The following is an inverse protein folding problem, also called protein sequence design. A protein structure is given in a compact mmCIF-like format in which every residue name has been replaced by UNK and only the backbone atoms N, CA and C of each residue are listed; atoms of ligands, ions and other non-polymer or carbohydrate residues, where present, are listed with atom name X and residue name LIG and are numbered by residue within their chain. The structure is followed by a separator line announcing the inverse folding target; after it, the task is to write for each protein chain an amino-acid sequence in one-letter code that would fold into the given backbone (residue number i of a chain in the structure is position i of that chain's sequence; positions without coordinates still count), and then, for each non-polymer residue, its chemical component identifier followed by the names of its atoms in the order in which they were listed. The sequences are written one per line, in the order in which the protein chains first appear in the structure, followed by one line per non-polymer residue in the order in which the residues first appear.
data_IF_670834556505
#
_entry.id   IF_670834556505
#
_cell.length_a   1.000
_cell.length_b   1.000
_cell.length_c   1.000
_cell.angle_alpha   90.00
_cell.angle_beta   90.00
_cell.angle_gamma   90.00
#
_symmetry.space_group_name_H-M   'P 1'
#
loop_
_entity.id
_entity.type
_entity.pdbx_description
1 polymer ?
#
# COMPACT_ATOMS: atom_id res chain seq x y z
N UNK A 1 -52.00 -8.43 23.91
CA UNK A 1 -51.59 -7.26 24.00
C UNK A 1 -50.62 -7.51 25.38
N UNK A 2 -49.33 -7.03 25.02
CA UNK A 2 -47.97 -6.97 25.33
C UNK A 2 -47.21 -6.43 24.28
N UNK A 3 -46.70 -5.84 24.04
CA UNK A 3 -45.80 -4.50 23.21
C UNK A 3 -44.83 -4.33 24.51
N UNK A 4 -43.55 -5.04 23.25
CA UNK A 4 -42.50 -3.62 23.79
C UNK A 4 -41.26 -4.81 22.85
N UNK A 5 -41.03 -4.14 21.49
CA UNK A 5 -39.75 -4.25 21.23
C UNK A 5 -38.81 -3.33 22.21
N UNK A 6 -37.79 -4.17 22.84
CA UNK A 6 -36.37 -3.76 23.50
C UNK A 6 -35.25 -4.12 22.01
N UNK A 7 -35.34 -2.94 21.00
CA UNK A 7 -34.05 -3.26 20.24
C UNK A 7 -33.14 -2.39 20.90
N UNK A 8 -31.63 -3.16 21.99
CA UNK A 8 -30.92 -2.59 22.33
C UNK A 8 -30.48 -1.01 21.35
N UNK A 9 -30.62 0.20 21.89
CA UNK A 9 -30.22 1.38 21.69
C UNK A 9 -28.87 0.78 21.97
N UNK A 10 -27.41 0.57 21.20
CA UNK A 10 -26.13 1.01 21.13
C UNK A 10 -25.61 2.24 21.64
N UNK A 11 -24.78 2.67 22.36
CA UNK A 11 -24.12 3.76 22.23
C UNK A 11 -24.09 4.49 20.85
N UNK A 12 -24.17 5.74 20.97
CA UNK A 12 -24.07 6.49 19.39
C UNK A 12 -22.70 6.39 18.95
N UNK A 13 -23.00 5.76 17.78
CA UNK A 13 -21.87 5.76 17.07
C UNK A 13 -20.39 6.57 17.04
N UNK A 14 -19.24 6.61 16.98
CA UNK A 14 -18.09 7.64 17.26
C UNK A 14 -18.00 8.85 15.96
N UNK A 15 -18.65 8.29 14.37
CA UNK A 15 -18.81 8.65 13.47
C UNK A 15 -19.54 8.42 12.53
N UNK A 16 -20.18 8.85 11.78
CA UNK A 16 -21.58 7.99 10.83
C UNK A 16 -20.76 9.28 9.17
N UNK A 17 -20.60 8.44 8.47
CA UNK A 17 -20.64 8.80 7.02
C UNK A 17 -22.16 8.47 5.75
N UNK A 18 -22.37 9.32 5.54
CA UNK A 18 -23.47 9.37 4.91
C UNK A 18 -23.81 9.77 3.57
N UNK A 19 -24.04 8.78 2.36
CA UNK A 19 -23.99 9.56 0.88
C UNK A 19 -23.33 8.33 0.40
N UNK A 20 -22.68 8.39 -1.14
CA UNK A 20 -22.28 7.64 -2.05
C UNK A 20 -21.36 6.71 -1.51
N UNK A 21 -21.52 5.42 -1.47
CA UNK A 21 -19.68 4.39 -1.42
C UNK A 21 -20.05 3.58 -1.82
N UNK A 22 -18.70 3.88 -2.89
CA UNK A 22 -18.01 2.89 -3.77
C UNK A 22 -16.71 2.21 -3.53
N UNK A 23 -16.89 0.66 -3.32
CA UNK A 23 -15.87 -0.04 -2.78
C UNK A 23 -15.41 -1.32 -4.03
N UNK A 24 -14.63 -1.93 -3.97
CA UNK A 24 -14.21 -3.30 -4.37
C UNK A 24 -14.29 -4.47 -3.61
N UNK A 25 -15.04 -5.40 -2.71
CA UNK A 25 -14.59 -6.43 -1.92
C UNK A 25 -14.12 -7.09 -2.20
N UNK A 26 -14.11 -7.60 -3.26
CA UNK A 26 -13.62 -9.05 -3.97
C UNK A 26 -13.29 -8.89 -5.39
N UNK A 27 -12.34 -9.63 -5.85
CA UNK A 27 -11.76 -9.15 -6.91
C UNK A 27 -13.36 -9.72 -8.13
N UNK A 28 -13.40 -8.65 -9.22
CA UNK A 28 -14.03 -8.53 -10.00
C UNK A 28 -15.75 -7.83 -9.65
N UNK A 29 -15.48 -7.44 -8.49
CA UNK A 29 -16.96 -6.71 -8.00
C UNK A 29 -17.22 -5.72 -7.69
N UNK A 30 -17.55 -4.48 -7.92
CA UNK A 30 -17.81 -3.23 -7.52
C UNK A 30 -19.32 -3.21 -6.78
N UNK A 31 -19.44 -2.50 -5.84
CA UNK A 31 -20.29 -2.51 -5.05
C UNK A 31 -20.71 -0.52 -5.32
N UNK A 32 -21.49 -0.25 -5.37
CA UNK A 32 -22.34 0.84 -5.47
C UNK A 32 -23.63 1.03 -4.24
N UNK A 33 -23.26 1.60 -3.18
CA UNK A 33 -24.14 1.70 -2.31
C UNK A 33 -24.68 3.39 -2.22
N UNK A 34 -25.43 3.69 -3.23
CA UNK A 34 -26.38 5.18 -3.18
C UNK A 34 -27.36 5.38 -2.01
N UNK A 35 -26.97 6.72 -1.24
CA UNK A 35 -27.35 6.97 -0.12
C UNK A 35 -27.18 6.35 1.29
N UNK A 36 -25.98 5.18 1.55
CA UNK A 36 -25.83 4.66 2.23
C UNK A 36 -25.30 5.55 3.80
N UNK A 37 -25.20 4.87 4.93
CA UNK A 37 -24.56 5.57 5.90
C UNK A 37 -23.94 4.14 6.57
N UNK A 38 -22.57 4.60 7.14
CA UNK A 38 -21.60 4.13 7.45
C UNK A 38 -21.41 4.27 8.82
N UNK A 39 -21.27 3.98 9.56
CA UNK A 39 -20.97 4.10 11.11
C UNK A 39 -20.09 3.31 11.57
N UNK A 40 -19.14 4.01 12.65
CA UNK A 40 -17.80 3.65 12.98
C UNK A 40 -17.71 3.87 14.51
N UNK A 41 -17.39 2.56 15.04
CA UNK A 41 -17.36 2.56 17.00
C UNK A 41 -16.30 3.27 17.37
N UNK A 42 -16.13 3.52 18.68
CA UNK A 42 -15.24 4.50 19.57
C UNK A 42 -13.62 3.37 19.01
N UNK A 43 -13.62 2.04 18.56
CA UNK A 43 -12.58 1.64 18.24
C UNK A 43 -11.96 1.63 16.98
N UNK A 44 -12.69 2.55 16.33
CA UNK A 44 -12.54 3.29 14.38
C UNK A 44 -12.53 2.20 13.88
N UNK A 45 -13.55 1.00 14.03
CA UNK A 45 -13.98 -0.35 13.48
C UNK A 45 -14.88 0.50 12.64
N UNK A 46 -15.31 -0.29 11.57
CA UNK A 46 -17.28 0.00 10.77
C UNK A 46 -17.63 -0.70 11.88
N UNK A 47 -19.00 -0.49 12.59
CA UNK A 47 -20.09 -1.74 12.76
C UNK A 47 -21.49 -2.07 12.03
N UNK A 48 -21.83 -0.72 11.44
CA UNK A 48 -22.83 -1.30 10.24
C UNK A 48 -22.34 -0.16 8.53
N UNK A 49 -22.77 -0.92 7.68
CA UNK A 49 -23.28 -0.34 6.55
C UNK A 49 -24.69 -0.16 6.65
N UNK A 50 -25.47 0.62 6.36
CA UNK A 50 -26.77 0.93 6.57
C UNK A 50 -27.10 1.31 4.98
N UNK A 51 -27.97 0.34 4.43
CA UNK A 51 -28.15 1.11 2.71
C UNK A 51 -29.37 1.44 3.24
N UNK A 52 -29.83 2.56 1.87
CA UNK A 52 -31.10 3.60 1.73
C UNK A 52 -32.24 3.06 2.14
N UNK A 53 -32.61 1.13 2.05
CA UNK A 53 -33.76 0.91 2.20
C UNK A 53 -34.22 0.35 3.63
N UNK A 54 -33.17 0.47 4.67
CA UNK A 54 -33.30 -0.16 5.94
C UNK A 54 -33.64 1.02 6.93
N UNK A 55 -34.98 0.30 7.50
CA UNK A 55 -35.71 1.57 8.10
C UNK A 55 -34.63 2.15 9.52
N UNK A 56 -33.85 1.76 9.40
CA UNK A 56 -32.02 1.98 10.51
C UNK A 56 -31.80 3.14 10.25
N UNK A 57 -32.21 3.84 8.38
CA UNK A 57 -31.73 4.79 8.14
C UNK A 57 -31.40 6.27 9.23
N UNK A 58 -32.67 6.45 8.49
CA UNK A 58 -33.29 8.04 9.37
C UNK A 58 -33.07 7.97 10.66
N UNK A 59 -33.42 7.20 11.34
CA UNK A 59 -33.02 7.57 12.66
C UNK A 59 -31.24 7.35 13.20
N UNK A 60 -30.83 6.62 12.59
CA UNK A 60 -29.28 6.37 12.61
C UNK A 60 -28.79 8.39 12.41
N UNK A 61 -29.24 8.76 11.11
CA UNK A 61 -28.90 9.65 10.56
C UNK A 61 -29.10 11.20 11.24
N UNK A 62 -30.18 11.24 12.30
CA UNK A 62 -30.68 12.02 12.85
C UNK A 62 -30.11 11.48 14.70
N UNK A 63 -29.80 10.80 14.92
CA UNK A 63 -28.35 10.66 16.00
C UNK A 63 -27.35 10.87 16.31
N UNK A 64 -26.94 10.93 15.07
CA UNK A 64 -25.56 11.24 14.44
C UNK A 64 -25.16 12.82 14.23
N UNK A 65 -26.54 13.17 13.51
CA UNK A 65 -26.20 14.83 13.23
C UNK A 65 -26.43 15.42 14.86
N UNK A 66 -27.71 14.85 15.70
CA UNK A 66 -27.95 15.28 17.13
C UNK A 66 -26.46 15.27 18.03
N UNK A 67 -25.54 14.45 17.63
CA UNK A 67 -24.48 14.36 18.36
C UNK A 67 -23.12 14.82 17.56
N UNK A 68 -23.33 15.70 16.77
CA UNK A 68 -22.50 16.25 15.86
C UNK A 68 -21.54 15.61 15.10
N UNK A 69 -21.41 14.23 15.15
CA UNK A 69 -20.48 13.12 14.48
C UNK A 69 -21.11 12.33 13.02
N UNK A 70 -21.82 13.35 12.49
CA UNK A 70 -22.37 12.94 11.14
C UNK A 70 -21.67 14.33 9.78
N UNK A 71 -20.97 13.09 9.19
CA UNK A 71 -20.67 13.66 7.91
C UNK A 71 -21.89 13.14 6.61
N UNK A 72 -22.53 14.73 6.11
CA UNK A 72 -23.04 14.41 5.05
C UNK A 72 -22.14 14.52 3.39
N UNK A 73 -22.16 13.54 2.53
CA UNK A 73 -21.62 13.81 1.44
C UNK A 73 -22.29 14.47 0.21
N UNK A 74 -22.37 15.49 -0.06
CA UNK A 74 -22.49 16.43 -1.36
C UNK A 74 -23.14 15.06 -2.72
N UNK A 75 -23.72 15.85 -3.56
CA UNK A 75 -23.49 15.72 -5.05
C UNK A 75 -22.24 15.71 -5.64
N UNK A 76 -21.57 14.70 -6.07
CA UNK A 76 -20.25 14.31 -6.93
C UNK A 76 -19.12 14.25 -5.48
N UNK A 77 -19.62 14.02 -4.41
CA UNK A 77 -18.79 13.65 -3.91
C UNK A 77 -19.20 11.53 -3.63
N UNK A 78 -17.96 11.20 -2.99
CA UNK A 78 -17.74 9.76 -3.38
C UNK A 78 -16.93 9.25 -2.26
N UNK A 79 -17.74 8.33 -0.98
CA UNK A 79 -16.57 7.35 0.08
C UNK A 79 -15.79 6.46 -0.45
N UNK A 80 -14.92 6.20 -0.68
CA UNK A 80 -14.16 4.74 -0.77
C UNK A 80 -13.06 4.72 0.82
N UNK A 81 -12.84 3.34 0.14
CA UNK A 81 -11.69 2.97 1.07
C UNK A 81 -10.13 3.35 0.92
N UNK A 82 -9.43 3.74 1.59
CA UNK A 82 -8.51 4.00 1.98
C UNK A 82 -7.13 3.45 0.88
N UNK A 83 -6.38 3.89 0.50
CA UNK A 83 -5.29 3.21 -0.78
C UNK A 83 -4.60 2.82 0.52
N UNK A 84 -3.88 1.43 -0.73
CA UNK A 84 -2.86 0.87 0.61
C UNK A 84 -1.61 0.73 -0.61
N UNK A 85 -0.35 1.24 0.33
CA UNK A 85 0.77 1.13 -0.55
C UNK A 85 1.48 0.09 0.02
N UNK A 86 1.80 -1.06 -0.69
CA UNK A 86 2.79 -2.48 -0.20
C UNK A 86 4.29 -2.13 -0.28
N UNK A 87 4.76 -1.18 -1.08
CA UNK A 87 6.12 -0.88 -1.07
C UNK A 87 6.73 0.43 -1.73
N UNK A 88 7.28 1.29 -0.35
CA UNK A 88 7.38 2.36 -0.98
C UNK A 88 9.00 3.14 0.34
N UNK A 89 9.79 3.50 -0.97
CA UNK A 89 11.04 3.58 0.42
C UNK A 89 10.87 5.21 0.88
N UNK A 90 11.00 5.05 2.32
CA UNK A 90 10.79 6.66 2.73
C UNK A 90 11.98 7.76 2.38
N UNK A 91 12.97 6.97 2.24
CA UNK A 91 14.10 8.07 2.47
C UNK A 91 14.83 8.69 0.72
N UNK A 92 13.88 8.00 -0.11
CA UNK A 92 14.20 8.57 -1.30
C UNK A 92 13.07 9.52 -1.53
N UNK A 93 12.41 9.84 -0.92
CA UNK A 93 11.18 11.19 -1.40
C UNK A 93 11.68 12.17 -1.99
N UNK A 94 12.85 12.42 -1.43
CA UNK A 94 13.77 13.81 -1.82
C UNK A 94 14.20 13.55 -3.35
N UNK A 95 14.48 12.41 -3.97
CA UNK A 95 15.15 11.99 -5.09
C UNK A 95 13.64 11.76 -6.49
N UNK A 96 12.79 11.56 -5.97
CA UNK A 96 11.41 11.66 -6.31
C UNK A 96 11.83 11.97 -8.44
N UNK A 97 11.98 11.38 -9.12
CA UNK A 97 12.25 11.69 -10.61
C UNK A 97 13.37 12.29 -10.97
N UNK A 98 14.33 11.65 -10.39
CA UNK A 98 15.71 12.18 -10.74
C UNK A 98 16.28 10.92 -11.29
N UNK A 99 17.35 11.07 -12.28
CA UNK A 99 17.86 10.34 -12.62
C UNK A 99 17.30 8.70 -13.52
N UNK A 100 15.93 8.22 -13.89
CA UNK A 100 15.35 7.25 -14.38
C UNK A 100 15.82 6.77 -15.59
N UNK A 101 16.31 7.47 -15.86
CA UNK A 101 17.34 7.05 -17.35
C UNK A 101 18.57 6.36 -17.43
N UNK A 102 18.61 5.98 -16.20
CA UNK A 102 20.07 5.22 -15.41
C UNK A 102 19.83 3.86 -15.41
N UNK A 103 20.29 2.23 -15.23
CA UNK A 103 20.05 1.23 -14.62
C UNK A 103 20.03 1.42 -13.05
N UNK A 104 19.42 0.17 -12.90
CA UNK A 104 19.15 0.08 -11.67
C UNK A 104 20.47 0.05 -10.65
N UNK A 105 21.05 -0.45 -10.92
CA UNK A 105 22.43 -0.60 -10.46
C UNK A 105 23.18 0.65 -10.29
N UNK A 106 23.22 1.65 -11.32
CA UNK A 106 23.84 2.62 -11.17
C UNK A 106 23.13 4.03 -11.04
N UNK A 107 21.22 3.55 -11.07
CA UNK A 107 21.23 4.59 -10.21
C UNK A 107 21.22 4.50 -8.69
N UNK A 108 21.31 3.60 -8.27
CA UNK A 108 21.46 2.51 -6.70
C UNK A 108 22.51 3.88 -5.90
N UNK A 109 23.59 3.42 -6.49
CA UNK A 109 25.06 4.11 -6.47
C UNK A 109 25.07 5.75 -6.73
N UNK A 110 24.56 5.84 -7.64
CA UNK A 110 24.98 7.51 -7.96
C UNK A 110 24.05 8.39 -7.50
N UNK A 111 22.73 8.08 -6.54
CA UNK A 111 21.52 8.59 -6.49
C UNK A 111 20.84 8.18 -5.05
N UNK A 112 20.83 6.96 -4.84
CA UNK A 112 19.82 6.62 -3.66
C UNK A 112 20.89 6.61 -2.41
N UNK A 113 21.87 5.42 -2.83
CA UNK A 113 22.54 5.58 -1.32
C UNK A 113 23.71 6.97 -0.67
N UNK A 114 23.94 7.48 -1.63
CA UNK A 114 24.34 8.91 -1.23
C UNK A 114 23.50 9.90 -0.79
N UNK A 115 21.49 9.81 -0.77
CA UNK A 115 20.90 10.17 -0.27
C UNK A 115 20.41 9.28 1.01
N UNK A 116 19.73 8.67 1.00
CA UNK A 116 19.90 7.49 1.97
C UNK A 116 20.67 7.27 3.51
N UNK A 117 22.34 7.66 2.81
CA UNK A 117 23.07 8.17 3.79
C UNK A 117 23.06 9.69 4.61
N UNK A 118 22.27 10.36 4.09
CA UNK A 118 22.00 11.45 5.17
C UNK A 118 21.34 11.52 6.03
N UNK A 119 20.13 10.49 6.09
CA UNK A 119 19.64 10.48 7.22
C UNK A 119 20.00 9.92 8.62
N UNK A 120 21.59 9.98 9.04
CA UNK A 120 22.03 9.92 9.89
C UNK A 120 21.76 11.41 10.55
N UNK A 121 21.45 12.24 9.98
CA UNK A 121 21.12 13.49 10.43
C UNK A 121 19.42 13.21 10.89
N UNK A 122 19.16 13.54 11.41
CA UNK A 122 17.88 13.03 12.26
C UNK A 122 16.75 14.63 11.76
N UNK A 123 17.47 16.11 12.01
CA UNK A 123 17.04 17.34 11.24
C UNK A 123 16.47 17.22 9.69
N UNK A 124 17.74 16.36 8.82
CA UNK A 124 17.18 16.11 7.60
C UNK A 124 16.18 15.06 7.45
N UNK A 125 16.61 13.69 8.31
CA UNK A 125 14.94 12.64 7.74
C UNK A 125 13.76 13.29 8.38
N UNK A 126 13.57 14.08 9.72
CA UNK A 126 12.26 14.65 9.89
C UNK A 126 11.63 15.27 8.94
N UNK A 127 12.84 16.53 8.40
CA UNK A 127 11.66 17.29 7.14
C UNK A 127 11.10 16.57 6.44
N UNK A 128 12.10 15.56 5.61
CA UNK A 128 11.42 14.20 4.49
C UNK A 128 10.31 13.50 5.14
N UNK A 129 10.53 12.84 5.77
CA UNK A 129 9.97 11.60 6.40
C UNK A 129 8.12 12.32 6.76
N UNK A 130 8.28 13.42 7.14
CA UNK A 130 7.26 14.68 7.66
C UNK A 130 6.51 14.91 6.58
N UNK A 131 7.37 15.47 5.26
CA UNK A 131 6.55 15.86 4.24
C UNK A 131 6.23 14.55 3.05
N UNK A 132 6.98 13.24 3.11
CA UNK A 132 5.95 11.88 2.76
C UNK A 132 5.28 11.58 3.40
N UNK A 133 4.73 11.52 4.65
CA UNK A 133 3.32 11.15 5.35
C UNK A 133 2.42 12.48 5.12
N UNK A 134 2.93 13.60 5.47
CA UNK A 134 1.48 14.20 4.55
C UNK A 134 1.43 13.82 3.06
N UNK A 135 2.18 13.77 2.28
CA UNK A 135 2.34 13.56 0.62
C UNK A 135 1.35 12.21 0.53
N UNK A 136 1.41 11.22 1.09
CA UNK A 136 0.61 9.87 0.95
C UNK A 136 -0.66 10.19 1.40
N UNK A 137 -0.72 10.78 2.66
CA UNK A 137 -2.32 10.73 3.18
C UNK A 137 -2.89 11.97 2.64
N UNK A 138 -2.33 13.13 1.92
CA UNK A 138 -3.12 13.76 1.00
C UNK A 138 -3.37 13.22 -0.16
N UNK A 139 -2.67 12.09 -0.74
CA UNK A 139 -3.25 11.21 -1.98
C UNK A 139 -4.08 10.51 -1.78
N UNK A 140 -4.65 9.59 -0.07
CA UNK A 140 -5.49 8.62 0.39
C UNK A 140 -4.89 7.42 0.63
N UNK A 141 -3.41 7.83 0.71
CA UNK A 141 -2.55 6.19 0.82
C UNK A 141 -3.28 6.26 2.65
N UNK A 142 -3.87 5.97 3.22
CA UNK A 142 -4.25 5.46 4.58
C UNK A 142 -3.19 4.21 5.14
N UNK A 143 -2.69 3.33 4.23
CA UNK A 143 -1.95 1.93 4.91
C UNK A 143 -0.69 2.64 3.63
N UNK A 144 0.70 2.23 4.62
CA UNK A 144 1.87 2.64 3.98
C UNK A 144 3.05 0.96 4.22
N UNK A 145 3.40 0.61 3.59
CA UNK A 145 4.48 -0.49 3.83
C UNK A 145 5.79 0.14 3.55
N UNK A 146 6.30 1.03 4.89
CA UNK A 146 7.50 1.80 4.53
C UNK A 146 8.92 0.89 4.93
N UNK A 147 10.16 0.65 3.70
CA UNK A 147 11.33 0.84 3.87
C UNK A 147 11.93 1.88 4.66
N UNK A 148 12.22 1.88 5.69
CA UNK A 148 13.52 3.06 5.97
C UNK A 148 14.58 2.90 5.87
N UNK A 149 15.74 3.44 6.13
CA UNK A 149 16.96 3.43 6.10
C UNK A 149 17.73 2.53 7.22
N UNK A 150 18.93 2.40 6.66
CA UNK A 150 20.09 1.87 7.94
C UNK A 150 20.13 2.22 9.36
N UNK A 151 19.77 3.68 9.14
CA UNK A 151 20.16 4.21 10.56
C UNK A 151 18.63 3.82 11.44
N UNK A 152 18.80 3.44 12.27
CA UNK A 152 18.15 3.04 13.38
C UNK A 152 17.12 4.50 14.07
N UNK A 153 17.92 5.49 14.24
CA UNK A 153 17.63 6.73 14.82
C UNK A 153 16.38 7.37 13.83
N UNK A 154 16.98 7.31 12.23
CA UNK A 154 16.06 7.76 11.44
C UNK A 154 14.24 7.04 11.32
N UNK A 155 14.96 5.32 11.33
CA UNK A 155 13.83 4.44 11.12
C UNK A 155 12.88 4.90 12.82
N UNK A 156 13.45 5.13 13.56
CA UNK A 156 12.17 5.38 14.81
C UNK A 156 11.50 6.70 14.71
N UNK A 157 12.15 7.43 13.79
CA UNK A 157 11.38 8.65 13.72
C UNK A 157 10.21 9.00 12.69
N UNK A 158 10.32 8.05 11.64
CA UNK A 158 9.52 7.54 10.54
C UNK A 158 8.21 6.84 11.46
N UNK A 159 8.56 6.05 12.10
CA UNK A 159 7.13 5.36 12.82
C UNK A 159 6.99 6.23 13.70
N UNK A 160 7.28 7.54 14.57
CA UNK A 160 6.96 8.25 15.33
C UNK A 160 6.10 9.28 14.71
N UNK A 161 6.39 9.29 13.29
CA UNK A 161 5.85 10.73 12.43
C UNK A 161 4.08 9.76 12.23
N UNK A 162 4.69 8.50 11.35
CA UNK A 162 3.53 8.14 10.94
C UNK A 162 2.70 8.08 12.04
N UNK A 163 2.46 7.72 13.69
CA UNK A 163 1.91 7.65 15.05
C UNK A 163 1.36 9.07 15.15
N UNK A 164 2.13 9.98 14.90
CA UNK A 164 1.68 11.28 15.13
C UNK A 164 0.74 11.65 14.23
N UNK A 165 0.77 11.36 13.07
CA UNK A 165 0.25 11.92 12.16
C UNK A 165 -0.62 11.12 11.73
N UNK A 166 -1.33 9.71 12.68
CA UNK A 166 -2.37 9.18 12.10
C UNK A 166 -2.38 8.18 11.38
N UNK A 167 -1.12 7.83 10.23
CA UNK A 167 -0.94 7.01 9.34
C UNK A 167 -1.13 5.15 10.05
N UNK A 168 -1.76 4.49 8.84
CA UNK A 168 -1.46 3.19 9.24
C UNK A 168 -0.40 3.05 8.31
N UNK A 169 0.70 2.16 9.62
CA UNK A 169 2.32 2.11 8.77
C UNK A 169 3.22 0.95 9.43
N UNK A 170 3.46 0.26 8.28
CA UNK A 170 4.07 -1.32 8.81
C UNK A 170 5.76 -0.36 8.16
N UNK A 171 6.11 -0.22 9.25
CA UNK A 171 7.69 0.65 9.09
C UNK A 171 8.90 -0.96 9.16
N UNK A 172 10.03 -0.60 8.43
CA UNK A 172 11.21 -1.47 8.78
C UNK A 172 12.49 -1.09 8.31
N UNK A 173 13.27 -0.94 9.61
CA UNK A 173 14.96 -0.82 9.27
C UNK A 173 15.27 -1.53 8.32
N UNK A 174 15.59 -0.96 7.67
CA UNK A 174 16.57 -1.82 6.13
C UNK A 174 17.62 -2.47 6.99
N UNK A 175 18.55 -3.61 6.70
CA UNK A 175 19.45 -4.26 6.72
C UNK A 175 19.86 -4.53 5.37
N UNK A 176 21.40 -3.76 5.36
CA UNK A 176 22.70 -4.20 4.45
C UNK A 176 23.82 -4.14 5.03
N UNK A 177 24.26 -5.22 4.77
CA UNK A 177 25.84 -6.05 5.85
C UNK A 177 26.31 -6.18 4.74
N UNK A 178 26.05 -6.56 3.37
CA UNK A 178 27.61 -6.76 2.65
C UNK A 178 28.72 -6.23 1.90
N UNK A 179 29.38 -6.48 2.76
CA UNK A 179 30.40 -5.29 2.41
C UNK A 179 30.88 -5.52 0.73
N UNK A 180 30.40 -6.55 -0.27
CA UNK A 180 30.73 -6.31 -1.76
C UNK A 180 30.12 -5.26 -2.80
N UNK A 181 28.81 -5.60 -2.49
CA UNK A 181 27.80 -4.42 -3.00
C UNK A 181 27.19 -2.99 -2.01
N UNK A 182 27.90 -3.30 -0.81
CA UNK A 182 26.75 -1.94 -0.30
C UNK A 182 28.38 -1.19 -0.10
N UNK A 183 28.24 -0.03 -0.15
CA UNK A 183 29.05 1.18 -0.02
C UNK A 183 29.29 1.02 1.48
N UNK A 184 30.43 1.21 2.43
CA UNK A 184 30.92 1.36 3.10
C UNK A 184 30.52 2.60 4.03
N UNK A 185 29.98 3.64 3.33
CA UNK A 185 29.74 4.69 3.88
C UNK A 185 28.01 4.38 4.44
N UNK A 186 27.51 3.18 3.62
CA UNK A 186 25.83 3.13 3.82
C UNK A 186 25.87 1.82 3.78
N UNK A 187 25.61 0.78 5.30
CA UNK A 187 25.48 -0.44 5.22
C UNK A 187 25.59 -0.56 7.34
N UNK A 188 25.14 -1.66 7.50
CA UNK A 188 25.34 -1.61 9.13
C UNK A 188 26.72 -2.81 8.82
N UNK A 189 27.51 -2.85 9.92
CA UNK A 189 28.96 -3.07 10.36
C UNK A 189 28.72 -4.57 10.59
N UNK A 190 28.18 -5.19 10.48
CA UNK A 190 28.43 -7.17 10.55
C UNK A 190 26.31 -6.98 10.93
N UNK A 191 26.04 -8.27 10.50
CA UNK A 191 25.27 -9.05 10.49
C UNK A 191 24.53 -9.40 12.09
N UNK A 192 25.41 -9.42 13.10
CA UNK A 192 24.93 -9.23 14.81
C UNK A 192 24.48 -7.87 14.92
N UNK A 193 25.22 -6.35 14.56
CA UNK A 193 24.79 -5.21 14.72
C UNK A 193 23.58 -5.11 13.73
N UNK A 194 23.14 -5.46 12.64
CA UNK A 194 21.84 -5.49 11.53
C UNK A 194 20.82 -5.61 12.35
N UNK A 195 21.16 -7.06 13.21
CA UNK A 195 20.19 -7.63 13.81
C UNK A 195 19.61 -7.28 15.45
N UNK A 196 20.72 -7.07 16.35
CA UNK A 196 19.74 -6.33 17.30
C UNK A 196 19.83 -4.50 17.33
N UNK A 197 19.69 -4.17 15.80
CA UNK A 197 19.58 -2.85 15.85
C UNK A 197 17.58 -2.85 15.30
N UNK A 198 17.61 -4.31 14.74
CA UNK A 198 16.37 -4.46 14.36
C UNK A 198 14.92 -4.68 15.40
N UNK A 199 15.72 -5.22 16.41
CA UNK A 199 15.42 -6.33 17.62
C UNK A 199 14.92 -4.43 18.71
N UNK A 200 15.88 -3.48 18.36
CA UNK A 200 15.71 -2.60 19.39
C UNK A 200 15.35 -1.44 18.81
N UNK A 201 14.79 -1.62 17.11
CA UNK A 201 13.55 -1.05 16.35
C UNK A 201 11.89 -1.89 16.63
N UNK A 202 12.03 -2.84 16.43
CA UNK A 202 10.75 -3.42 16.91
C UNK A 202 10.47 -3.47 18.34
N UNK A 203 11.24 -3.53 19.45
CA UNK A 203 11.09 -2.62 20.85
C UNK A 203 10.62 -1.06 21.18
N UNK A 204 10.91 -0.64 20.17
CA UNK A 204 10.22 1.10 20.39
C UNK A 204 9.09 0.79 19.72
N UNK A 205 8.70 0.47 18.32
CA UNK A 205 6.96 0.34 18.10
C UNK A 205 6.64 -0.28 19.01
N UNK A 206 6.50 -1.68 18.79
CA UNK A 206 5.66 -2.00 20.09
C UNK A 206 5.67 -0.98 21.76
N UNK A 207 6.47 -0.42 22.13
CA UNK A 207 6.03 0.46 22.99
C UNK A 207 5.42 1.92 22.83
N UNK A 208 5.43 1.82 21.23
CA UNK A 208 4.84 3.25 20.72
C UNK A 208 3.66 2.56 20.58
N UNK A 209 3.29 2.06 20.21
CA UNK A 209 1.92 1.80 19.32
C UNK A 209 1.31 0.43 20.07
N UNK A 210 1.60 -0.59 20.86
CA UNK A 210 1.29 -1.57 21.10
C UNK A 210 1.62 -2.81 20.31
N UNK A 211 1.26 -4.32 20.18
CA UNK A 211 1.26 -5.13 19.14
C UNK A 211 0.04 -5.00 18.42
N UNK A 212 -1.24 -4.36 19.05
CA UNK A 212 -2.27 -4.58 17.72
C UNK A 212 -2.34 -3.10 17.29
N UNK A 213 -1.47 -2.10 17.15
CA UNK A 213 -1.24 -0.71 17.07
C UNK A 213 -1.32 -0.71 15.47
N UNK A 214 -1.67 0.85 15.16
CA UNK A 214 -1.69 1.16 13.45
C UNK A 214 -0.23 1.21 12.96
N UNK A 215 0.43 1.56 13.69
CA UNK A 215 2.09 1.13 13.56
C UNK A 215 2.90 0.19 14.00
N UNK A 216 3.19 -0.96 13.39
CA UNK A 216 3.80 -1.78 13.09
C UNK A 216 5.21 -2.01 12.72
N UNK A 217 6.47 -2.83 13.45
CA UNK A 217 7.37 -2.81 13.19
C UNK A 217 7.79 -4.48 11.92
N UNK A 218 8.46 -4.14 11.01
CA UNK A 218 9.06 -4.95 9.55
C UNK A 218 9.98 -5.34 9.73
N UNK A 219 10.68 -6.86 9.73
CA UNK A 219 11.68 -7.27 9.81
C UNK A 219 12.50 -6.93 7.34
N UNK A 220 13.02 -6.27 7.84
CA UNK A 220 13.35 -5.98 6.18
C UNK A 220 14.91 -6.00 5.53
N UNK A 221 15.40 -7.45 5.30
CA UNK A 221 16.49 -7.23 4.63
C UNK A 221 16.17 -6.58 3.27
N UNK A 222 17.05 -5.73 2.99
CA UNK A 222 16.60 -4.84 1.56
C UNK A 222 16.04 -5.71 0.50
N UNK A 223 17.31 -6.63 0.34
CA UNK A 223 16.88 -7.69 -0.98
C UNK A 223 18.31 -8.77 -0.60
N UNK A 224 18.14 -9.75 -1.55
CA UNK A 224 19.45 -10.51 -1.03
C UNK A 224 20.81 -10.27 -1.18
N UNK A 225 20.84 -9.58 -2.39
CA UNK A 225 22.54 -8.94 -2.99
C UNK A 225 22.87 -8.13 -2.05
N UNK A 226 22.30 -7.33 -1.00
CA UNK A 226 22.92 -6.57 0.41
C UNK A 226 23.31 -7.33 1.35
N UNK A 227 22.47 -8.07 1.88
CA UNK A 227 22.88 -8.91 2.77
C UNK A 227 23.61 -10.47 2.58
N UNK A 228 24.65 -10.56 3.85
CA UNK A 228 25.22 -11.55 4.24
C UNK A 228 24.05 -12.77 4.45
N UNK A 229 24.90 -13.77 4.25
CA UNK A 229 23.62 -15.33 4.02
C UNK A 229 23.58 -15.24 6.12
N UNK A 230 24.35 -14.59 6.75
CA UNK A 230 24.31 -14.73 8.05
C UNK A 230 23.21 -13.81 9.18
N UNK A 231 23.11 -12.79 8.07
CA UNK A 231 21.80 -11.87 8.40
C UNK A 231 21.22 -12.31 7.47
N UNK A 232 20.79 -12.73 6.76
CA UNK A 232 19.42 -13.34 6.06
C UNK A 232 18.55 -14.64 6.80
N UNK A 233 19.84 -15.40 7.36
CA UNK A 233 19.26 -16.66 8.75
C UNK A 233 18.72 -16.15 9.68
N UNK A 234 19.65 -15.00 10.36
CA UNK A 234 19.49 -14.64 11.83
C UNK A 234 17.93 -13.63 11.27
N UNK A 235 17.86 -12.51 10.49
CA UNK A 235 16.49 -12.37 10.40
C UNK A 235 15.07 -13.11 10.43
N UNK A 236 15.50 -14.01 9.44
CA UNK A 236 14.60 -15.31 9.00
C UNK A 236 14.00 -16.44 10.52
N UNK A 237 15.18 -16.04 11.81
CA UNK A 237 14.84 -16.95 12.78
C UNK A 237 14.49 -15.33 13.85
N UNK A 238 14.61 -14.67 13.23
CA UNK A 238 13.78 -13.54 14.21
C UNK A 238 12.42 -13.78 13.83
N UNK A 239 12.00 -13.37 12.59
CA UNK A 239 10.63 -13.56 11.85
C UNK A 239 9.66 -14.67 12.12
N UNK A 240 10.52 -15.93 11.99
CA UNK A 240 10.23 -17.04 13.49
C UNK A 240 9.64 -17.01 14.87
N UNK A 241 10.63 -16.22 15.52
CA UNK A 241 10.30 -15.90 16.78
C UNK A 241 9.24 -15.10 17.29
N UNK A 242 9.20 -13.70 15.91
CA UNK A 242 8.02 -12.70 16.63
C UNK A 242 7.03 -12.84 15.77
N UNK A 243 7.06 -13.73 14.61
CA UNK A 243 5.57 -13.93 14.06
C UNK A 243 4.97 -12.64 12.90
N UNK A 244 6.63 -11.49 13.18
CA UNK A 244 6.22 -10.43 12.56
C UNK A 244 6.28 -10.49 11.10
N UNK A 245 5.83 -9.62 10.38
CA UNK A 245 5.87 -8.74 8.90
C UNK A 245 7.24 -9.08 8.55
N UNK A 246 7.68 -9.37 7.30
CA UNK A 246 8.95 -9.65 6.09
C UNK A 246 8.79 -8.40 5.15
N UNK A 247 9.19 -7.80 4.96
CA UNK A 247 9.40 -7.11 3.48
C UNK A 247 10.70 -7.00 2.62
N UNK A 248 10.88 -7.17 1.27
CA UNK A 248 12.22 -7.02 0.65
C UNK A 248 12.00 -7.20 -0.39
N UNK A 249 12.82 -6.96 -1.87
CA UNK A 249 12.90 -7.24 -2.85
C UNK A 249 13.14 -8.83 -3.20
N UNK A 250 12.50 -8.94 -4.85
CA UNK A 250 12.46 -10.55 -4.84
C UNK A 250 12.27 -10.33 -6.20
N UNK A 251 13.19 -10.85 -7.18
CA UNK A 251 13.22 -11.04 -8.85
C UNK A 251 12.66 -9.77 -9.66
N UNK A 252 13.10 -8.54 -9.17
CA UNK A 252 12.54 -6.93 -9.96
C UNK A 252 13.01 -7.38 -10.92
N UNK A 253 14.77 -7.20 -11.48
CA UNK A 253 15.19 -7.39 -12.35
C UNK A 253 16.08 -8.29 -12.87
N UNK A 254 16.62 -8.31 -14.35
CA UNK A 254 17.46 -9.27 -14.47
C UNK A 254 18.98 -9.23 -13.98
N UNK A 255 18.87 -8.36 -13.50
CA UNK A 255 20.67 -8.24 -12.68
C UNK A 255 20.63 -8.42 -11.56
N UNK A 256 19.14 -8.12 -10.46
CA UNK A 256 19.11 -8.91 -9.02
C UNK A 256 18.98 -10.71 -9.44
N UNK A 257 17.93 -11.00 -10.29
CA UNK A 257 17.53 -12.26 -10.42
C UNK A 257 19.01 -12.81 -10.95
N UNK A 258 19.50 -13.02 -11.53
CA UNK A 258 20.74 -13.31 -12.11
C UNK A 258 21.72 -13.52 -10.57
N UNK A 259 22.25 -12.76 -10.13
CA UNK A 259 23.31 -12.49 -9.09
C UNK A 259 22.95 -13.62 -7.96
N UNK A 260 21.08 -13.87 -7.90
CA UNK A 260 21.14 -14.62 -6.44
C UNK A 260 21.16 -16.08 -7.17
N UNK A 261 20.78 -16.27 -8.14
CA UNK A 261 20.89 -17.38 -8.88
C UNK A 261 22.29 -18.14 -8.94
N UNK A 262 23.25 -17.34 -9.44
CA UNK A 262 24.60 -17.51 -9.31
C UNK A 262 25.26 -17.12 -8.29
N UNK A 263 24.49 -16.62 -7.28
CA UNK A 263 25.20 -16.67 -5.33
C UNK A 263 24.69 -17.80 -5.04
N UNK A 264 23.26 -18.34 -5.17
CA UNK A 264 22.82 -19.17 -4.03
C UNK A 264 22.07 -20.99 -4.94
N UNK A 265 22.94 -20.90 -6.31
CA UNK A 265 22.07 -21.88 -6.92
C UNK A 265 20.39 -21.89 -6.90
N UNK A 266 19.78 -20.56 -6.70
CA UNK A 266 18.24 -21.25 -6.56
C UNK A 266 17.36 -19.40 -7.07
N UNK A 267 16.21 -19.58 -7.45
CA UNK A 267 15.19 -18.12 -7.37
C UNK A 267 15.79 -17.39 -6.11
N UNK A 268 15.64 -16.07 -6.22
CA UNK A 268 15.24 -14.86 -5.23
C UNK A 268 13.94 -15.71 -3.78
N UNK A 269 12.80 -16.28 -4.74
CA UNK A 269 11.99 -17.01 -3.65
C UNK A 269 12.42 -17.86 -3.05
N UNK A 270 12.81 -18.98 -3.18
CA UNK A 270 13.54 -20.48 -3.20
C UNK A 270 13.94 -19.72 -2.23
N UNK A 271 15.36 -18.92 -2.17
CA UNK A 271 15.94 -18.43 -1.44
C UNK A 271 15.90 -18.20 -0.14
N UNK A 272 14.85 -17.17 -0.12
CA UNK A 272 14.26 -17.11 0.83
C UNK A 272 13.62 -17.51 1.78
N UNK A 273 12.65 -18.39 1.06
CA UNK A 273 12.07 -19.58 1.62
C UNK A 273 13.06 -20.33 2.88
N UNK A 274 14.12 -20.54 2.29
CA UNK A 274 15.35 -21.69 2.70
C UNK A 274 16.17 -20.82 4.03
N UNK A 275 15.88 -19.24 3.80
CA UNK A 275 16.38 -18.57 4.83
C UNK A 275 15.35 -18.38 6.18
N UNK A 276 14.10 -18.96 5.57
CA UNK A 276 12.82 -19.30 6.13
C UNK A 276 12.05 -17.27 6.31
N UNK A 277 12.50 -16.24 5.27
CA UNK A 277 11.75 -15.37 5.04
C UNK A 277 10.36 -15.66 4.56
N UNK A 278 9.97 -16.28 3.62
CA UNK A 278 9.14 -16.47 3.26
C UNK A 278 7.74 -17.13 3.86
N UNK A 279 6.56 -16.24 4.16
CA UNK A 279 5.70 -16.62 5.12
C UNK A 279 4.01 -15.89 4.72
N UNK A 280 3.07 -16.03 5.58
CA UNK A 280 1.75 -15.46 5.36
C UNK A 280 1.94 -14.12 5.82
N UNK A 281 3.12 -13.28 6.05
CA UNK A 281 3.49 -11.60 6.60
C UNK A 281 4.67 -11.35 6.20
N UNK A 282 4.93 -12.19 4.92
CA UNK A 282 5.92 -11.78 3.72
C UNK A 282 5.53 -11.14 2.95
N UNK A 283 5.93 -9.88 2.15
CA UNK A 283 5.67 -8.85 1.27
C UNK A 283 7.15 -9.05 0.16
N UNK A 284 6.35 -9.50 -0.97
CA UNK A 284 7.35 -9.15 -2.09
C UNK A 284 7.52 -8.39 -2.86
N UNK A 285 8.68 -7.43 -2.91
CA UNK A 285 8.34 -6.06 -3.87
C UNK A 285 8.69 -6.60 -5.26
N UNK A 286 7.91 -6.18 -6.31
CA UNK A 286 8.34 -6.50 -7.68
C UNK A 286 7.43 -7.85 -8.30
N UNK A 287 8.63 -8.92 -7.89
CA UNK A 287 8.56 -10.03 -8.30
C UNK A 287 8.42 -10.00 -10.07
N UNK A 288 9.43 -9.79 -10.76
CA UNK A 288 8.60 -9.70 -12.11
C UNK A 288 9.28 -10.79 -12.96
N UNK A 289 9.96 -11.16 -12.34
CA UNK A 289 10.94 -12.71 -13.19
C UNK A 289 10.60 -14.29 -12.25
N UNK A 290 9.12 -14.24 -11.24
CA UNK A 290 8.72 -15.18 -10.99
C UNK A 290 8.06 -16.32 -12.31
N UNK A 291 8.85 -17.54 -11.58
CA UNK A 291 8.56 -18.56 -12.60
C UNK A 291 7.06 -19.44 -12.12
N UNK A 292 6.50 -19.98 -12.12
CA UNK A 292 5.06 -21.13 -11.74
C UNK A 292 5.62 -21.88 -11.19
N UNK A 293 6.75 -22.31 -10.69
CA UNK A 293 7.56 -22.84 -9.12
C UNK A 293 7.25 -21.97 -7.82
N UNK A 294 7.68 -20.67 -8.40
CA UNK A 294 7.96 -19.64 -7.12
C UNK A 294 6.24 -18.75 -6.60
N UNK A 295 5.72 -18.99 -7.99
CA UNK A 295 4.02 -18.57 -7.92
C UNK A 295 3.68 -19.41 -6.66
N UNK A 296 3.85 -20.79 -6.95
CA UNK A 296 3.56 -22.24 -6.03
C UNK A 296 4.17 -22.26 -4.77
N UNK A 297 5.00 -21.48 -4.45
CA UNK A 297 5.86 -21.44 -3.33
C UNK A 297 5.42 -20.31 -2.53
N UNK A 298 4.95 -19.60 -3.35
CA UNK A 298 4.35 -17.89 -2.55
C UNK A 298 2.91 -18.40 -1.87
N UNK A 299 2.62 -18.85 -3.19
CA UNK A 299 0.83 -19.36 -2.98
C UNK A 299 0.89 -20.56 -1.82
N UNK A 300 1.67 -21.24 -1.78
CA UNK A 300 1.85 -22.26 -0.50
C UNK A 300 2.04 -21.52 0.69
N UNK A 301 2.43 -20.74 1.20
CA UNK A 301 3.11 -19.90 2.09
C UNK A 301 2.27 -18.78 2.74
N UNK A 302 1.15 -18.73 1.52
CA UNK A 302 0.04 -17.23 1.50
C UNK A 302 1.18 -15.53 1.91
N UNK A 303 2.61 -15.59 1.23
CA UNK A 303 3.41 -14.58 1.02
C UNK A 303 2.13 -13.59 -0.25
N UNK A 304 2.69 -12.22 0.66
CA UNK A 304 2.37 -10.95 -0.68
C UNK A 304 3.32 -10.51 -1.50
N UNK A 305 2.27 -10.23 -2.77
CA UNK A 305 3.28 -9.24 -3.68
C UNK A 305 2.93 -8.08 -3.44
N UNK A 306 3.95 -7.39 -3.65
CA UNK A 306 3.71 -5.63 -3.70
C UNK A 306 4.41 -4.90 -5.23
N UNK A 307 3.32 -5.14 -6.26
CA UNK A 307 3.40 -4.47 -7.56
C UNK A 307 3.13 -3.02 -7.97
N UNK A 308 4.81 -2.71 -8.23
CA UNK A 308 5.35 -1.83 -8.39
C UNK A 308 5.26 -1.24 -9.87
N UNK A 309 4.19 -1.64 -11.05
CA UNK A 309 4.03 -1.13 -12.38
C UNK A 309 5.23 -0.08 -13.09
N UNK A 310 4.86 1.45 -12.03
CA UNK A 310 5.77 2.20 -12.82
C UNK A 310 7.09 2.41 -12.38
N UNK A 311 7.78 1.53 -11.04
CA UNK A 311 9.13 1.35 -11.01
C UNK A 311 9.59 0.07 -12.09
N UNK A 312 9.00 -1.00 -12.36
CA UNK A 312 8.85 -1.79 -13.18
C UNK A 312 9.63 -1.18 -14.49
N UNK A 313 8.72 -0.63 -15.06
CA UNK A 313 8.66 0.04 -16.16
C UNK A 313 10.19 0.83 -16.51
N UNK A 314 10.99 1.65 -15.39
CA UNK A 314 12.00 2.07 -15.54
C UNK A 314 13.06 1.29 -15.42
N UNK A 315 13.15 0.25 -14.50
CA UNK A 315 14.11 -0.26 -13.75
C UNK A 315 14.17 -2.10 -14.01
N UNK A 316 13.37 -2.68 -13.96
CA UNK A 316 12.62 -4.02 -14.24
C UNK A 316 13.41 -4.82 -15.98
N UNK A 317 13.22 -4.29 -16.58
CA UNK A 317 13.09 -4.65 -18.26
C UNK A 317 12.23 -5.62 -17.92
N UNK A 318 11.17 -6.06 -17.45
CA UNK A 318 9.87 -7.20 -17.11
C UNK A 318 9.12 -6.75 -16.75
N UNK A 319 7.73 -7.12 -17.50
CA UNK A 319 6.69 -6.99 -16.66
C UNK A 319 5.89 -8.06 -16.29
N UNK A 320 5.56 -7.93 -14.54
CA UNK A 320 4.95 -8.58 -13.69
C UNK A 320 3.98 -9.75 -14.10
N UNK A 321 3.73 -11.01 -14.20
CA UNK A 321 2.51 -11.35 -15.02
C UNK A 321 1.41 -11.67 -13.61
N UNK A 322 0.84 -10.44 -13.91
CA UNK A 322 -0.13 -10.25 -12.72
C UNK A 322 -1.66 -11.02 -13.03
N UNK A 323 -2.20 -11.16 -14.53
CA UNK A 323 -3.47 -11.96 -14.41
C UNK A 323 -3.04 -13.56 -13.69
N UNK A 324 -1.59 -14.11 -14.49
CA UNK A 324 -1.07 -15.23 -13.94
C UNK A 324 -1.20 -15.35 -12.54
N UNK A 325 -0.30 -14.46 -11.77
CA UNK A 325 -0.51 -14.41 -10.45
C UNK A 325 -1.70 -14.10 -9.72
N UNK A 326 -2.83 -13.70 -10.37
CA UNK A 326 -4.10 -13.62 -9.54
C UNK A 326 -5.17 -15.18 -9.98
N UNK A 327 -4.93 -15.64 -11.06
CA UNK A 327 -5.34 -16.90 -11.16
C UNK A 327 -4.45 -18.21 -10.31
N UNK A 328 -3.31 -17.87 -9.69
CA UNK A 328 -2.98 -18.59 -9.21
C UNK A 328 -3.31 -18.80 -7.48
N UNK A 329 -4.35 -17.65 -7.42
CA UNK A 329 -4.69 -17.39 -6.14
C UNK A 329 -3.59 -16.48 -5.33
N UNK A 330 -2.55 -16.08 -5.60
CA UNK A 330 -1.62 -15.26 -4.75
C UNK A 330 -2.40 -13.73 -4.37
N UNK A 331 -1.54 -13.73 -2.73
CA UNK A 331 -2.15 -12.42 -2.95
C UNK A 331 -1.01 -11.04 -2.92
N UNK A 332 -2.01 -9.85 -3.50
CA UNK A 332 -1.02 -9.01 -4.43
C UNK A 332 -2.11 -7.73 -3.79
N UNK A 333 -1.33 -6.53 -4.08
CA UNK A 333 -1.71 -5.10 -4.03
C UNK A 333 -0.25 -4.90 -4.49
N UNK A 334 -1.02 -3.42 -4.89
CA UNK A 334 0.30 -2.34 -5.34
C UNK A 334 1.18 -1.37 -4.54
N UNK A 335 2.14 -0.90 -4.79
CA UNK A 335 3.09 -0.24 -4.44
C UNK A 335 3.74 0.61 -5.43
N UNK A 336 3.96 2.20 -4.69
CA UNK A 336 4.52 3.28 -5.32
C UNK A 336 5.68 3.17 -5.66
N UNK A 337 6.75 2.12 -4.96
CA UNK A 337 8.01 2.12 -5.21
C UNK A 337 8.58 3.53 -5.17
N UNK A 338 8.52 4.68 -4.50
CA UNK A 338 9.00 5.76 -4.53
C UNK A 338 10.67 5.77 -3.74
N UNK A 339 11.45 5.75 -5.09
CA UNK A 339 11.61 6.75 -5.98
C UNK A 339 11.69 6.31 -7.16
N UNK A 340 11.85 4.85 -7.25
CA UNK A 340 11.64 4.06 -8.62
C UNK A 340 10.76 4.22 -9.35
N UNK A 341 9.22 4.20 -8.74
CA UNK A 341 7.93 4.77 -9.29
C UNK A 341 8.09 6.62 -8.89
N UNK A 342 8.15 7.46 -9.85
CA UNK A 342 8.03 8.95 -9.68
C UNK A 342 6.65 9.16 -9.49
N UNK A 343 6.27 8.89 -8.66
CA UNK A 343 4.68 9.43 -8.46
C UNK A 343 4.14 8.86 -6.86
N UNK A 344 3.73 9.60 -5.84
CA UNK A 344 3.22 9.03 -4.74
C UNK A 344 1.86 8.70 -4.93
N UNK A 345 0.98 8.76 -5.65
CA UNK A 345 -0.49 8.10 -5.99
C UNK A 345 -0.64 6.71 -6.12
N UNK A 346 -1.62 5.65 -5.31
CA UNK A 346 -1.52 4.82 -5.65
C UNK A 346 -2.56 4.81 -7.30
N UNK A 347 -3.63 5.61 -7.35
CA UNK A 347 -4.11 5.55 -8.57
C UNK A 347 -3.60 5.74 -9.59
N UNK A 348 -2.17 6.43 -9.82
CA UNK A 348 -0.84 6.33 -10.38
C UNK A 348 -0.70 5.06 -10.46
N UNK A 349 -0.13 3.88 -9.49
CA UNK A 349 -0.24 2.59 -9.46
C UNK A 349 -1.19 1.40 -10.87
N UNK A 350 -2.71 2.05 -10.30
CA UNK A 350 -3.57 1.67 -10.57
C UNK A 350 -3.60 1.36 -12.40
N UNK A 351 -3.00 3.01 -13.00
CA UNK A 351 -2.71 3.41 -14.00
C UNK A 351 -1.68 2.56 -14.73
N UNK A 352 -0.40 2.38 -14.23
CA UNK A 352 0.39 1.59 -14.28
C UNK A 352 0.27 -0.08 -14.52
N UNK A 353 -0.77 -0.46 -13.61
CA UNK A 353 -0.37 -1.50 -13.62
C UNK A 353 -1.11 -1.97 -14.83
N UNK A 354 -2.53 -1.69 -15.31
CA UNK A 354 -3.23 -1.38 -16.58
C UNK A 354 -2.87 -1.51 -17.70
N UNK A 355 -1.97 -0.61 -17.73
CA UNK A 355 -1.25 -0.08 -18.72
C UNK A 355 -0.06 -1.26 -19.10
N UNK A 356 0.65 -1.75 -18.08
CA UNK A 356 1.23 -2.73 -18.28
C UNK A 356 1.09 -4.04 -18.73
N UNK A 357 -0.28 -4.63 -17.70
CA UNK A 357 -0.92 -5.60 -17.74
C UNK A 357 -1.58 -5.77 -19.99
N UNK A 358 -1.87 -4.54 -20.63
CA UNK A 358 -2.03 -4.74 -21.63
C UNK A 358 -0.71 -4.73 -22.72
N UNK A 359 0.16 -3.94 -22.21
CA UNK A 359 1.07 -4.24 -22.95
C UNK A 359 1.64 -5.74 -23.09
N UNK A 360 1.67 -6.17 -22.02
CA UNK A 360 1.89 -7.38 -22.20
C UNK A 360 1.02 -8.53 -23.13
N UNK A 361 -0.11 -8.14 -22.85
CA UNK A 361 -1.25 -9.23 -23.36
C UNK A 361 -0.73 -9.26 -24.87
N UNK A 362 -1.16 -7.97 -25.44
CA UNK A 362 -0.89 -7.60 -26.61
C UNK A 362 0.40 -7.87 -27.28
N UNK A 363 1.21 -7.43 -26.35
CA UNK A 363 3.19 -7.50 -26.68
C UNK A 363 3.31 -5.66 -27.76
N UNK A 364 4.27 -5.56 -27.81
CA UNK A 364 4.69 -4.10 -27.89
C UNK A 364 5.84 -4.23 -29.35
N UNK A 365 5.97 -5.67 -29.82
CA UNK A 365 6.46 -5.52 -31.35
C UNK A 365 5.99 -5.74 -32.57
N UNK A 366 6.10 -4.55 -33.11
CA UNK A 366 4.78 -4.70 -34.39
C UNK A 366 5.60 -5.18 -35.27
N UNK A 367 6.77 -6.14 -35.60
CA UNK A 367 7.01 -6.91 -36.51
C UNK A 367 6.61 -8.63 -36.43
N UNK A 368 5.91 -8.39 -35.16
CA UNK A 368 5.14 -9.50 -34.63
C UNK A 368 3.46 -9.97 -34.93
N UNK A 369 3.41 -10.64 -35.83
CA UNK A 369 1.57 -10.73 -35.94
C UNK A 369 0.88 -10.49 -34.52
N UNK A 370 -0.44 -9.70 -34.53
CA UNK A 370 -0.80 -9.90 -33.26
C UNK A 370 -1.43 -11.15 -32.41
N UNK A 371 -1.58 -12.26 -33.13
CA UNK A 371 -1.68 -13.72 -32.51
C UNK A 371 -0.38 -14.63 -32.17
N UNK A 372 0.79 -13.72 -31.70
CA UNK A 372 1.89 -14.24 -31.63
C UNK A 372 2.59 -13.01 -30.69
N UNK A 373 1.80 -11.76 -30.40
CA UNK A 373 3.13 -10.84 -29.88
C UNK A 373 2.93 -10.74 -28.53
N UNK A 374 2.09 -10.66 -27.68
CA UNK A 374 2.06 -10.72 -26.42
C UNK A 374 1.58 -12.52 -25.97
N UNK A 375 0.60 -11.95 -24.82
CA UNK A 375 0.36 -13.19 -23.80
C UNK A 375 -1.28 -12.88 -23.88
N UNK A 376 -2.12 -13.66 -24.49
CA UNK A 376 -3.62 -13.33 -24.73
C UNK A 376 -4.10 -13.29 -22.91
N UNK A 377 -4.59 -12.91 -22.68
CA UNK A 377 -5.82 -13.15 -21.12
C UNK A 377 -4.36 -12.00 -20.37
N UNK A 378 -3.93 -11.56 -20.21
CA UNK A 378 -2.42 -11.11 -19.56
C UNK A 378 -3.27 -9.42 -19.28
N UNK A 379 -3.97 -8.57 -19.91
CA UNK A 379 -4.69 -7.49 -19.57
C UNK A 379 -5.85 -7.75 -17.68
N UNK A 380 -5.71 -6.35 -17.05
CA UNK A 380 -6.81 -6.48 -16.33
C UNK A 380 -7.44 -5.05 -16.37
N UNK A 381 -8.78 -5.14 -15.39
CA UNK A 381 -9.09 -3.92 -16.09
C UNK A 381 -9.33 -3.00 -14.54
N UNK A 382 -10.01 -1.68 -14.91
CA UNK A 382 -10.32 -0.66 -13.70
C UNK A 382 -10.88 -0.84 -12.59
N UNK A 383 -11.81 -2.07 -12.47
CA UNK A 383 -12.18 -2.59 -11.27
C UNK A 383 -10.85 -3.61 -10.39
N UNK A 384 -10.37 -4.56 -11.28
CA UNK A 384 -9.38 -5.26 -10.58
C UNK A 384 -7.95 -4.55 -10.06
N UNK A 385 -7.23 -3.02 -10.51
CA UNK A 385 -6.73 -2.44 -10.22
C UNK A 385 -6.97 -1.85 -8.92
N UNK A 386 -8.40 -1.22 -8.89
CA UNK A 386 -8.71 -0.96 -7.68
C UNK A 386 -8.83 -1.42 -6.32
N UNK A 387 -9.36 -2.82 -6.88
CA UNK A 387 -9.34 -4.02 -6.14
C UNK A 387 -7.27 -4.44 -5.23
N UNK A 388 -6.79 -4.30 -6.15
CA UNK A 388 -5.25 -4.74 -5.80
C UNK A 388 -4.68 -3.35 -5.08
N UNK A 389 -5.78 -2.30 -5.50
CA UNK A 389 -5.11 -0.77 -4.17
C UNK A 389 -5.96 -0.66 -2.98
N UNK A 390 -7.15 -1.30 -2.55
CA UNK A 390 -7.58 -1.76 -1.93
C UNK A 390 -7.96 -3.08 -0.85
N UNK A 391 -8.44 -3.41 -1.01
CA UNK A 391 -8.92 -5.13 -0.62
C UNK A 391 -7.91 -6.07 -0.81
N UNK A 392 -7.23 -6.43 -2.08
CA UNK A 392 -6.17 -6.83 -2.47
C UNK A 392 -4.82 -6.52 -1.34
N UNK A 393 -4.71 -5.20 -1.59
CA UNK A 393 -3.69 -4.43 -0.43
C UNK A 393 -4.04 -4.99 0.75
N UNK A 394 -5.10 -5.31 1.41
CA UNK A 394 -5.20 -5.42 2.85
C UNK A 394 -5.00 -6.69 2.93
N UNK A 395 -5.70 -7.70 2.05
CA UNK A 395 -5.05 -9.06 1.90
C UNK A 395 -4.50 -9.48 1.51
N UNK A 396 -3.19 -8.63 1.17
CA UNK A 396 -2.04 -8.99 1.07
C UNK A 396 -0.89 -8.85 2.66
N UNK A 397 -1.12 -7.82 2.67
CA UNK A 397 -0.88 -7.60 4.35
C UNK A 397 -1.52 -8.35 5.41
N UNK A 398 -2.33 -8.90 5.23
CA UNK A 398 -3.23 -10.11 6.19
C UNK A 398 -3.88 -9.05 7.70
N UNK A 399 -4.00 -8.00 6.85
CA UNK A 399 -5.18 -6.76 7.91
C UNK A 399 -7.03 -6.53 7.41
N UNK A 400 -7.24 -5.91 8.44
CA UNK A 400 -8.93 -5.91 8.05
C UNK A 400 -8.99 -4.47 7.57
N UNK A 401 -8.19 -4.35 6.42
CA UNK A 401 -9.04 -2.74 6.11
C UNK A 401 -9.02 -2.75 4.43
N UNK A 402 -9.13 -1.60 3.91
CA UNK A 402 -9.42 -1.71 2.06
C UNK A 402 -10.89 -2.02 2.04
N UNK A 403 -11.84 -2.37 2.97
CA UNK A 403 -12.77 -2.86 2.54
C UNK A 403 -14.01 -2.15 3.09
N UNK A 404 -14.96 -1.65 2.63
CA UNK A 404 -16.06 -0.95 3.67
C UNK A 404 -16.98 -1.83 4.12
N UNK A 405 -16.91 -2.83 5.63
CA UNK A 405 -17.79 -3.79 5.76
C UNK A 405 -17.73 -3.81 6.82
N UNK A 406 -18.49 -4.16 8.10
CA UNK A 406 -18.63 -4.19 9.87
C UNK A 406 -17.05 -5.19 10.06
N UNK A 407 -16.20 -4.63 10.74
CA UNK A 407 -15.51 -5.11 12.06
C UNK A 407 -14.31 -4.87 10.78
N UNK A 408 -14.40 -4.06 9.84
CA UNK A 408 -13.08 -3.71 8.86
C UNK A 408 -12.69 -2.26 9.72
N UNK A 409 -11.41 -2.32 9.99
CA UNK A 409 -10.81 -0.46 10.53
C UNK A 409 -11.45 0.54 9.21
N UNK A 410 -11.87 1.72 9.53
CA UNK A 410 -12.83 3.23 8.96
C UNK A 410 -11.40 3.40 8.51
N UNK A 411 -10.29 2.59 7.35
CA UNK A 411 -9.50 4.00 6.63
C UNK A 411 -10.23 4.17 5.32
N UNK A 412 -10.68 5.49 5.34
CA UNK A 412 -11.91 5.84 3.97
C UNK A 412 -10.85 7.24 3.48
N UNK A 413 -11.44 7.38 2.45
CA UNK A 413 -11.14 8.56 1.31
C UNK A 413 -12.33 9.40 0.88
N UNK A 414 -12.89 10.62 0.94
CA UNK A 414 -14.01 11.45 0.10
C UNK A 414 -12.90 11.79 -1.02
N UNK A 415 -13.39 11.06 -2.44
CA UNK A 415 -12.91 11.75 -3.85
C UNK A 415 -14.33 12.86 -3.74
N UNK A 416 -14.05 13.94 -4.06
CA UNK A 416 -14.85 15.03 -5.08
C UNK A 416 -14.50 15.08 -6.80
N UNK A 417 -15.77 14.31 -7.64
CA UNK A 417 -15.44 15.20 -8.80
C UNK A 417 -15.88 16.10 -9.32
N UNK A 418 -16.20 17.50 -8.25
CA UNK A 418 -16.46 18.52 -8.83
C UNK A 418 -15.64 19.94 -8.29
N UNK A 419 -13.93 19.22 -8.10
CA UNK A 419 -13.04 20.07 -7.57
C UNK A 419 -12.86 20.92 -8.58
N UNK A 420 -12.83 22.47 -8.76
CA UNK A 420 -12.56 23.07 -9.84
C UNK A 420 -10.80 23.09 -10.25
N UNK A 421 -11.02 23.14 -11.82
CA UNK A 421 -9.51 22.64 -12.41
C UNK A 421 -8.90 21.67 -11.90
N UNK A 422 -9.85 20.38 -11.54
CA UNK A 422 -9.59 19.11 -11.92
C UNK A 422 -9.62 18.34 -12.93
N UNK A 423 -8.36 17.50 -13.86
CA UNK A 423 -8.98 16.79 -14.51
C UNK A 423 -10.31 16.06 -14.80
N UNK A 424 -10.30 15.24 -13.75
CA UNK A 424 -11.62 14.44 -13.42
C UNK A 424 -12.81 15.33 -13.87
N UNK A 425 -13.30 14.27 -15.14
CA UNK A 425 -14.56 15.38 -15.18
C UNK A 425 -15.93 14.24 -15.30
N UNK A 426 -17.25 14.20 -14.89
CA UNK A 426 -18.28 13.40 -14.77
C UNK A 426 -19.32 13.93 -16.01
N UNK A 427 -19.92 13.13 -16.59
CA UNK A 427 -20.97 13.62 -17.54
C UNK A 427 -22.14 12.83 -17.25
N UNK A 428 -23.23 13.22 -16.20
CA UNK A 428 -24.73 12.50 -15.83
C UNK A 428 -25.21 11.97 -17.02
N UNK A 429 -25.70 12.53 -17.67
CA UNK A 429 -26.47 12.08 -19.41
C UNK A 429 -25.27 10.93 -20.18
N UNK A 430 -24.39 10.76 -19.82
CA UNK A 430 -23.24 9.56 -20.66
C UNK A 430 -22.25 8.51 -19.67
N UNK A 431 -22.80 8.72 -18.27
CA UNK A 431 -21.46 8.10 -17.32
C UNK A 431 -22.62 6.93 -16.40
N UNK A 432 -22.91 5.83 -16.53
CA UNK A 432 -23.21 4.64 -15.96
C UNK A 432 -22.46 4.63 -14.43
N UNK A 433 -23.20 4.43 -13.71
CA UNK A 433 -23.10 4.27 -12.19
C UNK A 433 -21.40 3.93 -11.93
N UNK A 434 -20.92 2.12 -12.81
CA UNK A 434 -19.45 2.29 -12.69
C UNK A 434 -18.72 3.05 -13.17
N UNK A 435 -18.78 3.94 -14.47
CA UNK A 435 -18.18 5.03 -14.89
C UNK A 435 -17.66 5.47 -14.13
N UNK A 436 -18.42 5.85 -13.00
CA UNK A 436 -17.56 7.06 -11.72
C UNK A 436 -16.55 6.47 -11.31
N UNK A 437 -16.66 5.19 -10.81
CA UNK A 437 -14.77 4.76 -10.44
C UNK A 437 -14.03 4.64 -11.32
N UNK A 438 -14.89 3.48 -12.72
CA UNK A 438 -13.62 3.64 -13.98
C UNK A 438 -12.80 5.38 -14.30
N UNK A 439 -13.82 6.49 -13.71
CA UNK A 439 -13.19 7.97 -14.03
C UNK A 439 -12.46 8.43 -12.71
N UNK A 440 -12.87 7.76 -11.58
CA UNK A 440 -11.88 7.66 -10.38
C UNK A 440 -10.69 7.29 -10.59
N UNK A 441 -10.65 6.22 -10.90
CA UNK A 441 -8.97 5.00 -10.99
C UNK A 441 -8.30 5.96 -12.00
N UNK A 442 -8.82 6.24 -13.38
CA UNK A 442 -8.17 7.07 -14.32
C UNK A 442 -7.66 8.34 -14.10
N UNK A 443 -8.86 9.25 -13.47
CA UNK A 443 -8.59 10.66 -13.00
C UNK A 443 -8.29 11.90 -12.11
N UNK A 444 -8.46 10.66 -11.01
CA UNK A 444 -8.27 11.47 -9.62
C UNK A 444 -6.88 12.04 -9.38
N UNK A 445 -7.09 12.79 -9.03
CA UNK A 445 -4.95 13.60 -8.45
C UNK A 445 -5.60 13.73 -6.69
N UNK A 446 -4.63 14.23 -6.82
CA UNK A 446 -4.28 14.99 -5.36
C UNK A 446 -5.35 16.14 -4.72
N UNK A 447 -5.93 16.89 -5.79
CA UNK A 447 -6.91 17.68 -5.54
C UNK A 447 -8.66 17.10 -5.33
N UNK A 448 -8.71 16.07 -5.50
CA UNK A 448 -10.21 15.33 -5.65
C UNK A 448 -9.81 14.71 -4.24
N UNK A 449 -8.88 14.59 -3.55
CA UNK A 449 -9.03 13.76 -2.31
C UNK A 449 -9.23 14.67 -1.65
N UNK A 450 -10.29 14.88 -0.61
CA UNK A 450 -11.28 15.91 0.29
C UNK A 450 -10.58 15.85 1.81
N UNK A 451 -11.30 14.40 2.02
CA UNK A 451 -11.12 13.64 3.56
C UNK A 451 -10.40 12.80 3.45
N UNK A 452 -9.82 12.49 4.49
CA UNK A 452 -9.08 11.00 4.77
C UNK A 452 -9.31 10.99 6.14
N UNK A 453 -9.80 9.32 6.54
CA UNK A 453 -10.05 8.84 7.60
C UNK A 453 -8.98 7.57 8.09
N UNK A 454 -8.34 7.47 8.90
CA UNK A 454 -7.62 6.29 9.55
C UNK A 454 -8.03 5.40 10.77
N UNK A 455 -8.56 4.49 10.96
CA UNK A 455 -9.58 4.26 12.22
C UNK A 455 -10.31 4.66 12.91
N UNK A 456 -11.10 5.96 11.55
CA UNK A 456 -12.00 6.61 12.54
C UNK A 456 -11.42 7.98 12.60
N UNK A 457 -10.63 8.07 12.32
CA UNK A 457 -9.67 9.43 12.94
C UNK A 457 -9.57 10.35 11.86
N UNK A 458 -10.24 11.40 11.20
CA UNK A 458 -9.60 12.63 10.26
C UNK A 458 -8.17 12.76 10.94
N UNK A 459 -7.36 12.60 9.56
CA UNK A 459 -6.00 12.99 9.48
C UNK A 459 -5.96 13.65 8.00
N UNK A 460 -6.53 14.00 7.43
CA UNK A 460 -6.64 14.96 6.55
C UNK A 460 -8.08 15.51 6.08
N UNK A 461 -8.58 16.78 5.88
CA UNK A 461 -9.79 17.66 5.95
C UNK A 461 -9.03 19.18 5.03
N UNK A 462 -9.34 18.84 3.73
CA UNK A 462 -9.00 19.82 2.92
C UNK A 462 -10.29 20.77 2.83
N UNK A 463 -11.64 20.31 3.65
CA UNK A 463 -12.61 21.35 3.15
C UNK A 463 -12.96 22.01 5.02
N UNK A 464 -11.97 22.06 5.84
CA UNK A 464 -11.75 22.31 7.26
C UNK A 464 -11.48 24.19 7.17
N UNK A 465 -12.78 24.98 7.48
CA UNK A 465 -12.45 26.07 7.04
C UNK A 465 -13.21 27.17 6.00
N UNK A 466 -13.43 26.12 5.22
CA UNK A 466 -14.12 26.35 3.59
C UNK A 466 -15.86 27.09 4.00
N UNK A 467 -16.24 28.08 4.09
CA UNK A 467 -17.51 28.53 4.51
C UNK A 467 -18.38 28.61 3.14
N UNK A 468 -18.96 27.38 3.23
CA UNK A 468 -19.94 26.52 2.15
C UNK A 468 -21.44 27.44 2.11
N UNK A 469 -21.65 28.07 2.33
CA UNK A 469 -23.13 28.91 2.18
C UNK A 469 -23.85 28.81 0.94
#
# INVERSE_FOLDING_TARGET
MTNAADTAAGEPPLLAVAGTVIHTPERGVIEILEDAVVTVGEDGRIERVIESDDPAQEATIEAAAAGGRLTLLRAGQYLLPGLVDLHVHAPQWPQIGKALHLPLEQWLANCTFPLEARYADLEFAARSYSGLVDALLANGTTTALYFGSVHLGATKLLADLCHAKGQRALVGKVVMDDPTLCPDYYRDASATIAVAETEMFIEHVQRLAGPEGRVRPVITPRFIPACTNDALEELGRLARQTGLHVQTHCSESDWEHDFVRHRLGATDTRSLEAFGLLGRRTILAHSNFICDDDMDAIGGCGAGIGHCPLSNAYFSNAVFPLAQALEKKLHVGLGTDISGGPDASIFSACRHAIAASRMLADGVDARIAPDKRGRPGAAIDFAEAFWLATAGGGIALDLPIGVIAPGFAFDAMVIDTTVPDADLTLWPDLDEPEDVLQRIVYGAARANVRRVWVDGATVVDKDAGLDWT
#
